data_IF_586106448424
#
_entry.id   IF_586106448424
#
_cell.length_a   1.000
_cell.length_b   1.000
_cell.length_c   1.000
_cell.angle_alpha   90.00
_cell.angle_beta   90.00
_cell.angle_gamma   90.00
#
_symmetry.space_group_name_H-M   'P 1'
#
loop_
_entity.id
_entity.type
_entity.pdbx_description
1 polymer ?
#
# COMPACT_ATOMS: atom_id res chain seq x y z
N UNK A 1 17.79 17.76 25.74
CA UNK A 1 17.42 18.45 24.44
C UNK A 1 15.90 18.04 24.65
N UNK A 2 14.29 18.33 23.78
CA UNK A 2 13.54 18.19 24.10
C UNK A 2 13.03 17.65 22.18
N UNK A 3 13.02 16.19 22.35
CA UNK A 3 12.55 15.55 20.95
C UNK A 3 11.06 15.52 20.45
N UNK A 4 10.53 16.17 21.84
CA UNK A 4 8.92 15.66 21.38
C UNK A 4 8.19 16.52 22.50
N UNK A 5 7.06 16.83 21.70
CA UNK A 5 6.62 17.40 22.88
C UNK A 5 4.95 17.66 22.25
N UNK A 6 3.80 17.45 23.29
CA UNK A 6 2.41 17.33 23.30
C UNK A 6 1.90 17.91 24.27
N UNK A 7 0.96 19.32 23.88
CA UNK A 7 -0.01 19.69 24.74
C UNK A 7 -1.40 19.53 24.29
N UNK A 8 -2.14 19.39 25.61
CA UNK A 8 -3.50 18.56 25.29
C UNK A 8 -4.06 19.15 26.71
N UNK A 9 -5.61 18.62 26.33
CA UNK A 9 -6.34 19.56 27.46
C UNK A 9 -6.66 21.44 27.61
N UNK A 10 -7.16 21.72 26.56
CA UNK A 10 -6.99 22.89 26.65
C UNK A 10 -8.22 23.71 27.68
N UNK A 11 -7.53 25.08 28.14
CA UNK A 11 -8.29 25.80 28.54
C UNK A 11 -8.78 26.68 28.04
N UNK A 12 -9.78 27.61 29.16
CA UNK A 12 -10.65 28.46 28.66
C UNK A 12 -10.08 29.86 28.01
N UNK A 13 -8.42 29.76 28.43
CA UNK A 13 -8.14 30.79 27.92
C UNK A 13 -6.96 30.58 26.79
N UNK A 14 -7.03 28.97 25.70
CA UNK A 14 -6.14 29.31 24.47
C UNK A 14 -6.54 30.01 23.92
N UNK A 15 -8.09 30.70 23.33
CA UNK A 15 -8.42 31.22 22.85
C UNK A 15 -7.54 32.13 22.48
N UNK A 16 -8.03 33.19 23.67
CA UNK A 16 -7.54 34.23 23.65
C UNK A 16 -6.10 34.98 23.46
N UNK A 17 -5.12 33.41 24.05
CA UNK A 17 -3.78 33.73 24.03
C UNK A 17 -3.18 33.24 22.84
N UNK A 18 -3.93 32.24 22.35
CA UNK A 18 -3.52 31.99 21.07
C UNK A 18 -3.86 32.00 19.71
N UNK A 19 -4.84 33.23 19.87
CA UNK A 19 -5.67 33.31 19.05
C UNK A 19 -6.96 32.33 18.26
N UNK A 20 -7.02 31.01 18.45
CA UNK A 20 -8.13 30.15 18.07
C UNK A 20 -8.12 29.09 19.26
N UNK A 21 -9.13 28.65 19.25
CA UNK A 21 -9.51 27.64 19.53
C UNK A 21 -8.65 26.04 19.03
N UNK A 22 -7.30 26.11 19.93
CA UNK A 22 -6.63 24.34 19.85
C UNK A 22 -7.04 23.47 20.73
N UNK A 23 -7.10 22.31 20.36
CA UNK A 23 -7.29 21.38 21.32
C UNK A 23 -5.91 20.63 21.19
N UNK A 24 -5.15 20.57 20.99
CA UNK A 24 -3.83 20.07 21.11
C UNK A 24 -2.87 20.26 20.05
N UNK A 25 -1.51 20.51 20.97
CA UNK A 25 -0.06 21.03 19.96
C UNK A 25 0.54 19.90 20.35
N UNK A 26 1.25 19.30 18.91
CA UNK A 26 2.39 18.55 18.98
C UNK A 26 3.57 19.49 18.44
N UNK A 27 5.19 19.21 19.14
CA UNK A 27 6.24 19.29 18.82
C UNK A 27 6.94 18.61 18.92
N UNK A 28 8.03 18.62 17.41
CA UNK A 28 8.69 17.85 17.51
C UNK A 28 10.41 17.86 16.80
N UNK A 29 11.38 17.74 17.17
CA UNK A 29 12.44 18.37 16.29
C UNK A 29 12.77 17.87 15.38
N UNK A 30 13.57 18.44 14.48
CA UNK A 30 13.79 18.31 13.00
C UNK A 30 14.88 17.12 12.89
N UNK A 31 14.32 15.94 12.38
CA UNK A 31 15.75 14.85 12.11
C UNK A 31 16.92 15.07 10.93
N UNK A 32 16.55 15.80 10.44
CA UNK A 32 17.66 16.40 9.49
C UNK A 32 18.32 17.84 10.21
N UNK A 33 17.95 18.27 10.84
CA UNK A 33 19.87 18.91 11.77
C UNK A 33 20.54 18.22 11.63
N UNK A 34 22.07 18.69 11.61
CA UNK A 34 23.37 18.27 11.60
C UNK A 34 23.70 18.71 12.79
N UNK A 35 23.44 18.03 13.87
CA UNK A 35 24.32 18.51 15.64
C UNK A 35 25.64 18.99 15.50
N UNK A 36 26.33 18.51 14.06
CA UNK A 36 27.81 18.35 14.09
C UNK A 36 28.36 19.87 14.18
N UNK A 37 27.62 20.65 13.17
CA UNK A 37 26.96 21.90 13.12
C UNK A 37 27.30 23.35 13.92
N UNK A 38 26.99 22.62 15.33
CA UNK A 38 26.64 23.12 16.43
C UNK A 38 28.10 23.41 17.29
N UNK A 39 28.74 22.02 16.97
CA UNK A 39 30.09 21.85 17.89
C UNK A 39 30.81 22.45 17.47
N UNK A 40 31.14 23.05 16.27
CA UNK A 40 32.40 23.80 15.49
C UNK A 40 32.16 25.11 15.63
N UNK A 41 30.80 25.78 15.64
CA UNK A 41 30.43 27.16 16.13
C UNK A 41 30.65 27.72 17.19
N UNK A 42 31.24 26.88 18.06
CA UNK A 42 31.16 27.17 19.40
C UNK A 42 32.70 28.08 19.95
N UNK A 43 33.62 27.68 18.53
CA UNK A 43 34.96 27.87 18.60
C UNK A 43 35.16 29.31 17.93
N UNK A 44 34.34 29.59 17.25
CA UNK A 44 34.74 30.69 16.32
C UNK A 44 33.54 32.05 16.76
N UNK A 45 34.25 32.69 18.25
CA UNK A 45 33.23 34.14 17.82
C UNK A 45 34.48 34.95 17.13
N UNK A 46 33.90 35.51 16.08
CA UNK A 46 34.07 36.87 15.07
C UNK A 46 33.11 36.66 13.72
N UNK A 47 32.60 37.72 14.17
CA UNK A 47 31.40 38.57 13.02
C UNK A 47 30.58 37.92 12.66
N UNK A 48 29.19 38.23 13.38
CA UNK A 48 27.89 38.40 12.71
C UNK A 48 27.38 37.52 11.99
N UNK A 49 27.39 36.60 12.17
CA UNK A 49 26.79 35.57 11.82
C UNK A 49 25.93 34.65 12.71
N UNK A 50 24.36 34.42 12.28
CA UNK A 50 22.82 34.05 13.13
C UNK A 50 23.71 33.32 14.12
N UNK A 51 23.14 33.05 15.47
CA UNK A 51 23.57 31.84 16.34
C UNK A 51 22.58 30.61 15.90
N UNK A 52 23.43 29.64 16.41
CA UNK A 52 22.59 28.62 15.87
C UNK A 52 21.78 28.23 16.93
N UNK A 53 21.05 29.34 18.11
CA UNK A 53 19.79 29.25 18.39
C UNK A 53 18.75 29.94 17.59
N UNK A 54 19.00 30.35 16.70
CA UNK A 54 18.19 31.03 16.17
C UNK A 54 17.91 30.05 14.87
N UNK A 55 18.25 29.22 14.39
CA UNK A 55 17.93 28.26 13.32
C UNK A 55 16.53 27.62 13.70
N UNK A 56 15.48 27.46 13.11
CA UNK A 56 14.20 26.71 13.25
C UNK A 56 14.33 25.19 12.95
N UNK A 57 14.71 24.23 14.14
CA UNK A 57 14.97 23.33 13.85
C UNK A 57 13.76 22.32 14.47
N UNK A 58 12.53 23.14 15.19
CA UNK A 58 11.52 21.81 15.60
C UNK A 58 10.43 22.52 14.35
N UNK A 59 9.38 21.32 14.51
CA UNK A 59 8.21 21.67 13.24
C UNK A 59 7.31 21.45 14.71
N UNK A 60 6.35 22.41 14.35
CA UNK A 60 5.07 22.59 15.39
C UNK A 60 3.58 22.35 14.40
N UNK A 61 2.83 21.12 14.94
CA UNK A 61 1.22 21.38 14.54
C UNK A 61 0.24 21.82 15.61
N UNK A 62 -0.14 22.90 15.47
CA UNK A 62 -1.40 23.34 15.81
C UNK A 62 -2.84 22.69 15.59
N UNK A 63 -3.68 21.48 16.19
CA UNK A 63 -4.95 21.30 15.79
C UNK A 63 -6.32 21.72 16.75
N UNK A 64 -6.52 21.99 15.37
CA UNK A 64 -8.40 22.51 16.06
C UNK A 64 -9.40 21.59 16.00
N UNK A 65 -10.81 21.64 16.03
CA UNK A 65 -11.59 20.87 15.81
C UNK A 65 -11.42 20.07 14.09
N UNK A 66 -11.51 21.12 13.18
CA UNK A 66 -11.38 20.87 11.71
C UNK A 66 -10.20 20.98 11.30
N UNK A 67 -9.29 21.80 11.53
CA UNK A 67 -8.05 21.90 10.84
C UNK A 67 -7.08 21.94 11.86
N UNK A 68 -5.75 21.84 10.81
CA UNK A 68 -3.96 21.95 11.50
C UNK A 68 -3.48 22.99 10.61
N UNK A 69 -2.87 23.53 11.60
CA UNK A 69 -2.22 24.84 11.08
C UNK A 69 -0.60 24.12 11.67
N UNK A 70 0.82 25.14 10.98
CA UNK A 70 1.95 24.63 10.88
C UNK A 70 2.51 25.89 11.53
N UNK A 71 3.60 25.83 12.28
CA UNK A 71 4.15 26.65 12.60
C UNK A 71 6.29 25.73 13.03
N UNK A 72 6.90 26.68 12.04
CA UNK A 72 8.71 25.88 12.85
C UNK A 72 9.17 27.07 13.89
N UNK A 73 9.92 26.60 15.17
CA UNK A 73 10.38 27.01 16.42
C UNK A 73 11.83 26.37 16.30
N UNK A 74 12.81 27.64 16.68
CA UNK A 74 14.02 27.44 16.99
C UNK A 74 14.02 26.86 18.57
N UNK A 75 14.92 26.46 18.69
CA UNK A 75 15.26 25.97 20.72
C UNK A 75 14.48 26.92 21.92
N UNK A 76 15.25 28.09 21.23
CA UNK A 76 14.51 28.83 22.67
C UNK A 76 13.43 29.31 22.34
N UNK A 77 12.42 29.29 20.67
CA UNK A 77 11.17 29.51 20.68
C UNK A 77 10.13 28.94 21.93
N UNK A 78 10.83 27.05 20.99
CA UNK A 78 10.36 26.04 22.11
C UNK A 78 9.85 26.19 23.42
N UNK A 79 11.23 26.42 23.46
CA UNK A 79 11.25 26.65 25.62
C UNK A 79 10.61 27.67 25.79
N UNK A 80 10.18 29.09 25.36
CA UNK A 80 9.87 29.71 25.55
C UNK A 80 7.75 29.77 25.42
N UNK A 81 7.93 28.71 24.69
CA UNK A 81 6.39 28.52 23.82
C UNK A 81 5.67 27.59 24.96
N UNK A 82 6.93 26.57 25.59
CA UNK A 82 5.95 25.45 26.24
C UNK A 82 6.04 25.94 27.42
N UNK A 83 6.71 26.89 28.40
CA UNK A 83 7.05 27.71 29.52
C UNK A 83 5.94 28.54 29.26
N UNK A 84 5.13 29.16 28.57
CA UNK A 84 4.14 30.02 28.67
C UNK A 84 2.67 29.65 28.36
N UNK A 85 2.61 28.21 28.09
CA UNK A 85 1.96 27.60 27.64
C UNK A 85 1.17 26.52 28.62
N UNK A 86 2.40 25.68 29.28
CA UNK A 86 1.64 24.41 30.33
C UNK A 86 1.08 24.85 31.42
N UNK A 87 0.23 24.79 31.44
CA UNK A 87 -1.10 25.41 32.92
C UNK A 87 -1.50 27.10 32.32
N UNK A 88 -1.42 27.47 31.43
CA UNK A 88 -2.19 28.61 30.74
C UNK A 88 -3.22 28.83 29.90
N UNK A 89 -2.33 27.69 29.03
CA UNK A 89 -3.17 27.46 27.90
C UNK A 89 -3.75 25.82 27.84
N UNK A 90 -2.84 24.81 28.03
CA UNK A 90 -3.16 24.19 27.93
C UNK A 90 -2.75 23.38 29.73
N UNK A 91 -3.24 22.00 29.68
CA UNK A 91 -3.05 21.72 31.25
C UNK A 91 -2.58 20.26 31.76
N UNK A 92 -2.37 19.59 29.95
CA UNK A 92 -1.40 18.67 30.01
C UNK A 92 -0.10 19.00 29.59
N UNK A 93 0.54 18.50 29.52
CA UNK A 93 1.90 18.74 28.75
C UNK A 93 2.90 17.18 28.70
N UNK A 94 3.29 16.46 27.74
CA UNK A 94 4.27 15.71 27.65
C UNK A 94 5.22 15.99 26.95
N UNK A 95 6.84 16.13 27.51
CA UNK A 95 7.78 16.36 26.98
C UNK A 95 8.85 15.07 27.12
N UNK A 96 9.43 14.53 25.98
CA UNK A 96 10.11 13.44 25.69
C UNK A 96 11.64 14.35 25.47
N UNK A 97 12.94 13.79 26.34
CA UNK A 97 14.21 14.06 26.10
C UNK A 97 14.75 12.53 25.66
N UNK A 98 16.08 12.56 25.05
CA UNK A 98 17.11 11.57 25.04
C UNK A 98 16.77 10.60 26.37
N UNK A 99 16.76 10.98 27.64
CA UNK A 99 16.98 10.55 28.74
C UNK A 99 15.83 10.59 29.73
N UNK A 100 14.73 10.89 29.21
CA UNK A 100 13.66 11.33 30.51
C UNK A 100 12.29 11.56 29.45
N UNK A 101 11.21 10.69 29.87
CA UNK A 101 9.66 11.53 29.70
C UNK A 101 9.08 12.36 30.63
N UNK A 102 8.35 13.72 30.45
CA UNK A 102 7.92 14.48 31.48
C UNK A 102 6.99 14.61 31.02
N UNK A 103 5.81 14.68 32.46
CA UNK A 103 4.79 15.25 31.99
C UNK A 103 4.17 15.94 33.20
N UNK A 104 3.99 17.13 32.86
CA UNK A 104 3.18 17.82 33.30
C UNK A 104 1.74 18.06 33.25
N UNK A 105 0.91 18.03 34.69
CA UNK A 105 -0.39 18.10 34.82
C UNK A 105 -0.76 18.93 35.52
N UNK A 106 -1.68 19.96 34.84
CA UNK A 106 -2.02 21.12 36.03
C UNK A 106 -3.24 20.77 36.37
N UNK A 107 -3.88 20.60 37.85
CA UNK A 107 -5.19 21.12 38.19
C UNK A 107 -6.43 21.67 38.06
N UNK A 108 -7.39 21.84 38.36
CA UNK A 108 -8.48 22.95 37.93
C UNK A 108 -8.29 24.13 38.79
N UNK A 109 -7.33 23.92 39.87
CA UNK A 109 -7.05 25.15 41.37
C UNK A 109 -5.41 25.25 40.61
N UNK A 110 -5.15 25.32 39.51
CA UNK A 110 -3.69 25.92 38.92
C UNK A 110 -2.59 25.19 39.33
N UNK A 111 -2.79 24.15 40.08
CA UNK A 111 -1.32 23.83 40.43
C UNK A 111 -0.88 22.21 39.50
N UNK A 112 0.49 22.91 38.86
CA UNK A 112 0.97 22.08 38.49
C UNK A 112 1.76 20.47 38.89
N UNK A 113 1.84 19.42 38.37
CA UNK A 113 2.27 18.86 39.00
C UNK A 113 3.68 17.80 37.80
N UNK A 114 4.62 18.32 38.73
CA UNK A 114 6.00 17.67 37.13
C UNK A 114 6.20 15.77 37.60
N UNK A 115 5.91 14.90 36.91
CA UNK A 115 6.29 13.33 36.87
C UNK A 115 7.38 13.71 35.49
N UNK A 116 8.87 12.59 36.27
CA UNK A 116 9.98 12.41 35.37
C UNK A 116 9.65 10.97 35.18
N UNK A 117 10.21 10.48 34.13
CA UNK A 117 10.31 8.64 34.15
C UNK A 117 11.82 8.60 33.52
N UNK A 118 12.87 7.93 33.81
CA UNK A 118 13.96 7.85 33.18
C UNK A 118 13.68 6.43 31.97
N UNK A 119 14.06 7.03 31.37
CA UNK A 119 14.01 5.69 29.94
C UNK A 119 15.54 4.92 29.78
N UNK A 120 16.52 5.29 30.81
CA UNK A 120 17.37 4.44 30.86
C UNK A 120 17.99 3.33 30.93
N UNK A 121 16.63 2.60 31.92
CA UNK A 121 16.45 0.83 31.94
C UNK A 121 15.54 -0.03 32.19
N UNK A 122 15.16 0.09 30.43
CA UNK A 122 13.72 -1.01 30.12
C UNK A 122 14.80 -2.15 28.96
N UNK A 123 15.95 -2.45 28.98
CA UNK A 123 16.57 -3.50 28.15
C UNK A 123 16.88 -4.43 28.57
N UNK A 124 16.30 -4.99 30.03
CA UNK A 124 16.00 -6.26 30.86
C UNK A 124 15.01 -6.48 31.44
N UNK A 125 13.62 -6.41 31.23
CA UNK A 125 12.24 -7.13 31.57
C UNK A 125 11.75 -7.50 29.99
N UNK A 126 11.69 -8.81 29.75
CA UNK A 126 10.68 -9.28 28.85
C UNK A 126 9.49 -9.07 30.08
N UNK A 127 8.37 -8.89 29.28
CA UNK A 127 6.81 -8.52 29.71
C UNK A 127 5.85 -9.35 28.46
N UNK A 128 5.38 -10.28 28.46
CA UNK A 128 4.52 -11.02 28.00
C UNK A 128 3.95 -10.28 26.35
N UNK A 129 3.81 -10.89 25.73
CA UNK A 129 2.56 -10.53 24.20
C UNK A 129 1.67 -9.83 24.57
N UNK A 130 1.22 -8.72 24.73
CA UNK A 130 -0.08 -7.89 23.81
C UNK A 130 0.46 -7.40 22.25
N UNK A 131 0.15 -8.13 21.32
CA UNK A 131 0.37 -7.62 19.87
C UNK A 131 -0.39 -6.67 19.55
N UNK A 132 -0.08 -5.32 20.12
CA UNK A 132 -0.66 -4.30 19.09
C UNK A 132 0.67 -4.25 18.24
N UNK A 133 0.24 -4.11 16.71
CA UNK A 133 0.66 -3.48 15.78
C UNK A 133 1.35 -2.11 15.61
N UNK A 134 2.19 -2.12 16.32
CA UNK A 134 2.80 -0.68 16.19
C UNK A 134 3.92 -0.66 15.25
N UNK A 135 3.65 0.28 13.94
CA UNK A 135 4.08 0.87 12.99
C UNK A 135 5.32 1.09 13.75
N UNK A 136 6.53 0.53 13.26
CA UNK A 136 7.91 1.46 13.60
C UNK A 136 8.19 3.00 12.56
N UNK A 137 7.70 3.82 13.97
CA UNK A 137 7.83 5.15 13.63
C UNK A 137 9.26 5.24 13.70
N UNK A 138 10.09 5.18 12.47
CA UNK A 138 11.15 5.76 12.20
C UNK A 138 11.21 7.80 12.66
N UNK A 139 12.13 7.39 13.32
CA UNK A 139 12.54 8.93 14.12
C UNK A 139 13.24 9.38 13.48
N UNK A 140 12.31 10.37 12.70
CA UNK A 140 13.16 11.58 11.93
C UNK A 140 12.98 11.66 9.99
N UNK A 141 11.87 12.06 10.16
CA UNK A 141 11.31 12.63 8.99
C UNK A 141 10.13 13.40 9.33
N UNK A 142 10.75 15.21 8.99
CA UNK A 142 9.49 15.78 8.97
C UNK A 142 8.67 15.71 7.99
N UNK A 143 6.93 15.61 8.74
CA UNK A 143 5.78 15.70 7.57
C UNK A 143 5.93 16.09 6.48
N UNK A 144 6.57 17.56 6.06
CA UNK A 144 5.84 18.06 4.59
C UNK A 144 7.69 17.80 3.93
N UNK A 145 8.60 17.13 4.40
CA UNK A 145 9.63 16.35 3.77
C UNK A 145 10.28 15.38 3.85
N UNK A 146 9.27 14.32 4.08
CA UNK A 146 9.14 12.88 4.19
C UNK A 146 10.03 12.55 2.80
N UNK A 147 11.06 12.18 2.51
CA UNK A 147 11.78 11.32 1.41
C UNK A 147 10.92 10.14 1.54
N UNK A 148 9.82 9.65 0.27
CA UNK A 148 9.67 8.52 0.51
C UNK A 148 10.32 7.62 -0.17
N UNK A 149 10.37 6.52 0.92
CA UNK A 149 11.19 5.37 0.88
C UNK A 149 10.99 4.57 -0.03
N UNK A 150 10.90 5.17 -1.80
CA UNK A 150 10.34 4.65 -2.95
C UNK A 150 11.45 3.05 -2.89
N UNK A 151 10.78 2.10 -3.38
CA UNK A 151 11.71 1.39 -3.80
C UNK A 151 12.65 1.10 -4.94
N UNK A 152 12.53 2.06 -5.61
CA UNK A 152 13.33 2.64 -6.53
C UNK A 152 13.53 4.02 -6.30
N UNK A 153 15.07 4.57 -6.21
CA UNK A 153 15.39 5.52 -5.48
C UNK A 153 15.85 6.71 -6.83
N UNK A 154 15.60 8.10 -6.57
CA UNK A 154 16.06 8.75 -7.39
C UNK A 154 17.34 9.14 -7.06
N UNK A 155 18.33 8.93 -8.33
CA UNK A 155 20.01 9.24 -8.11
C UNK A 155 20.35 7.74 -8.11
N UNK A 156 19.68 6.68 -8.49
CA UNK A 156 20.23 5.46 -8.79
C UNK A 156 19.82 5.47 -10.20
N UNK A 157 21.12 4.49 -10.96
CA UNK A 157 20.95 4.18 -11.81
C UNK A 157 20.10 2.94 -12.63
N UNK A 158 18.89 3.48 -13.21
CA UNK A 158 18.08 1.78 -13.65
C UNK A 158 17.27 1.94 -14.57
N UNK A 159 18.51 0.94 -15.69
CA UNK A 159 17.85 1.04 -17.50
C UNK A 159 17.30 1.38 -17.78
N UNK A 160 16.11 0.11 -17.21
CA UNK A 160 15.08 0.45 -17.96
C UNK A 160 13.85 1.37 -17.97
N UNK A 161 14.43 2.23 -17.03
CA UNK A 161 13.92 3.51 -16.34
C UNK A 161 14.58 4.80 -18.03
N UNK A 162 15.53 4.32 -17.50
CA UNK A 162 16.30 5.12 -18.84
C UNK A 162 16.05 5.14 -20.10
N UNK A 163 15.86 4.16 -20.68
CA UNK A 163 15.17 3.05 -22.38
C UNK A 163 13.96 3.41 -22.58
N UNK A 164 13.46 3.59 -21.34
CA UNK A 164 11.66 4.09 -21.08
C UNK A 164 11.44 5.82 -21.18
N UNK A 165 12.14 6.87 -21.15
CA UNK A 165 12.57 7.96 -20.79
C UNK A 165 12.08 8.50 -19.35
N UNK A 166 11.76 7.66 -18.60
CA UNK A 166 11.71 8.18 -17.16
C UNK A 166 12.83 8.87 -16.54
N UNK A 167 13.74 7.89 -16.95
CA UNK A 167 15.31 8.39 -15.87
C UNK A 167 16.01 9.13 -16.89
N UNK A 168 17.15 9.90 -16.59
CA UNK A 168 18.37 10.44 -17.03
C UNK A 168 19.42 9.31 -17.08
N UNK A 169 20.60 9.76 -18.07
CA UNK A 169 21.82 8.47 -17.75
C UNK A 169 22.26 8.92 -16.25
N UNK A 170 22.43 10.31 -15.56
CA UNK A 170 22.97 10.37 -14.39
C UNK A 170 21.96 9.75 -13.14
N UNK A 171 20.33 8.95 -13.40
CA UNK A 171 19.76 8.69 -12.28
C UNK A 171 18.48 9.59 -12.05
N UNK A 172 18.80 11.06 -12.62
CA UNK A 172 17.22 11.59 -12.46
C UNK A 172 16.34 11.84 -12.86
N UNK A 173 15.27 11.87 -12.38
CA UNK A 173 13.74 11.44 -12.89
C UNK A 173 13.53 12.58 -13.94
N UNK A 174 13.19 12.48 -15.14
CA UNK A 174 12.68 13.56 -15.94
C UNK A 174 11.68 14.37 -15.68
N UNK A 175 11.44 15.39 -15.56
CA UNK A 175 10.75 16.71 -14.83
C UNK A 175 8.95 16.02 -15.41
N UNK A 176 8.94 15.90 -16.81
CA UNK A 176 7.43 15.29 -17.21
C UNK A 176 7.13 13.92 -16.68
N UNK A 177 8.00 13.01 -16.28
CA UNK A 177 7.67 11.93 -15.66
C UNK A 177 7.80 11.53 -14.59
N UNK A 178 8.01 12.55 -13.32
CA UNK A 178 7.37 12.56 -12.31
C UNK A 178 6.32 11.57 -11.65
N UNK A 179 5.23 12.12 -12.33
CA UNK A 179 4.23 11.06 -12.58
C UNK A 179 4.05 9.85 -12.73
N UNK A 180 4.83 9.22 -13.39
CA UNK A 180 4.74 8.08 -13.90
C UNK A 180 6.11 7.27 -12.97
N UNK A 181 7.22 8.18 -12.45
CA UNK A 181 7.98 7.34 -11.39
C UNK A 181 7.28 7.31 -10.28
N UNK A 182 6.34 8.02 -9.92
CA UNK A 182 5.97 7.90 -8.50
C UNK A 182 4.62 6.51 -8.71
N UNK A 183 4.01 6.66 -10.04
CA UNK A 183 3.08 5.06 -9.90
C UNK A 183 4.03 3.78 -10.46
N UNK A 184 5.15 4.10 -11.00
CA UNK A 184 5.70 2.69 -10.86
C UNK A 184 6.12 2.52 -9.39
N UNK A 185 6.90 3.64 -8.74
CA UNK A 185 6.65 2.60 -7.21
C UNK A 185 5.95 2.77 -6.16
N UNK A 186 4.80 3.52 -6.38
CA UNK A 186 3.37 2.78 -5.51
C UNK A 186 3.11 1.76 -5.75
N UNK A 187 2.98 1.25 -7.20
CA UNK A 187 2.85 -0.43 -7.56
C UNK A 187 3.84 -1.12 -6.92
N UNK A 188 5.15 -0.66 -6.88
CA UNK A 188 6.01 -1.91 -6.51
C UNK A 188 6.02 -2.04 -4.55
N UNK A 189 4.98 -1.09 -4.20
CA UNK A 189 5.13 -1.00 -2.53
C UNK A 189 3.90 -2.13 -2.30
N UNK A 190 3.04 -1.71 -3.48
CA UNK A 190 1.53 -2.88 -3.20
C UNK A 190 2.12 -4.17 -3.26
N UNK A 191 3.00 -4.37 -4.47
CA UNK A 191 3.62 -5.69 -4.71
C UNK A 191 4.41 -6.61 -3.32
N UNK A 192 5.66 -5.52 -2.91
CA UNK A 192 6.44 -5.91 -1.56
C UNK A 192 5.00 -6.10 -0.49
N UNK A 193 4.15 -5.75 -0.39
CA UNK A 193 3.52 -5.92 0.60
C UNK A 193 2.57 -7.47 0.30
N UNK A 194 2.46 -7.81 -0.79
CA UNK A 194 1.83 -9.67 -1.19
C UNK A 194 2.45 -10.39 -1.26
N UNK A 195 3.87 -9.96 -1.81
CA UNK A 195 5.49 -11.44 -1.78
C UNK A 195 5.66 -12.16 -0.97
N UNK A 196 5.10 -11.46 0.25
CA UNK A 196 6.06 -12.63 1.36
C UNK A 196 4.69 -13.61 1.67
N UNK A 197 3.73 -12.90 1.34
CA UNK A 197 2.40 -14.69 1.83
C UNK A 197 2.25 -15.33 0.09
N UNK A 198 2.26 -14.73 -0.78
CA UNK A 198 2.67 -15.68 -2.09
C UNK A 198 3.88 -16.60 -1.84
N UNK A 199 4.94 -16.40 -1.26
CA UNK A 199 6.51 -17.22 -0.99
C UNK A 199 5.56 -18.08 0.19
N UNK A 200 5.02 -17.92 1.16
CA UNK A 200 4.45 -18.12 2.29
C UNK A 200 3.62 -19.85 1.59
N UNK A 201 2.52 -19.60 0.64
CA UNK A 201 1.70 -20.68 0.04
C UNK A 201 2.13 -21.63 -0.76
N UNK A 202 3.67 -20.73 -1.58
CA UNK A 202 4.25 -21.73 -2.41
C UNK A 202 4.90 -22.71 -1.84
N UNK A 203 5.59 -21.94 -0.78
CA UNK A 203 6.18 -22.99 0.45
C UNK A 203 5.33 -24.27 0.97
N UNK A 204 4.27 -24.13 0.94
CA UNK A 204 3.47 -25.02 1.69
C UNK A 204 2.88 -26.05 1.03
N UNK A 205 2.27 -25.57 -0.38
CA UNK A 205 2.22 -26.41 -1.81
C UNK A 205 3.34 -27.76 -1.98
N UNK A 206 4.60 -26.95 -1.84
CA UNK A 206 5.60 -28.08 -2.16
C UNK A 206 5.87 -28.47 -0.93
N UNK A 207 5.29 -28.16 -0.13
CA UNK A 207 5.76 -29.14 1.10
C UNK A 207 4.55 -30.41 1.38
N UNK A 208 2.86 -29.97 0.77
CA UNK A 208 2.02 -30.93 1.11
C UNK A 208 2.27 -32.22 -0.57
N UNK A 209 2.71 -31.37 -1.67
CA UNK A 209 3.42 -32.12 -2.87
C UNK A 209 4.46 -33.71 -2.58
N UNK A 210 5.44 -32.98 -1.21
CA UNK A 210 6.34 -33.98 -1.15
C UNK A 210 6.07 -35.22 0.10
N UNK A 211 4.69 -34.40 0.98
CA UNK A 211 4.13 -35.46 1.90
C UNK A 211 3.53 -36.61 1.31
N UNK A 212 2.67 -35.81 0.29
CA UNK A 212 1.73 -36.75 -0.73
C UNK A 212 2.63 -37.71 -1.13
N UNK A 213 3.50 -37.47 -1.81
CA UNK A 213 4.67 -38.01 -2.88
C UNK A 213 5.51 -39.47 -1.76
N UNK A 214 5.89 -38.95 -0.72
CA UNK A 214 6.35 -39.93 0.23
C UNK A 214 5.08 -40.51 0.92
N UNK A 215 3.92 -40.66 1.26
CA UNK A 215 3.06 -41.38 1.68
C UNK A 215 2.73 -42.58 0.22
N UNK A 216 3.14 -42.28 -0.80
CA UNK A 216 2.25 -43.00 -1.90
C UNK A 216 3.61 -43.83 -2.29
N UNK A 217 4.81 -43.36 -2.02
CA UNK A 217 6.03 -43.91 -2.06
C UNK A 217 6.43 -46.10 -1.03
N UNK A 218 5.79 -45.78 0.15
CA UNK A 218 5.67 -46.51 1.20
C UNK A 218 5.70 -47.84 0.62
N UNK A 219 4.69 -48.46 -1.01
CA UNK A 219 4.54 -49.60 -1.37
C UNK A 219 5.56 -49.80 -2.72
N UNK A 220 6.64 -49.25 -2.70
CA UNK A 220 7.32 -49.90 -3.70
C UNK A 220 9.36 -49.34 -3.15
N UNK A 221 9.62 -50.72 -2.96
CA UNK A 221 11.06 -51.12 -2.62
C UNK A 221 12.28 -50.64 -3.71
N UNK A 222 13.48 -49.43 -2.75
CA UNK A 222 14.76 -49.36 -2.96
C UNK A 222 15.44 -49.53 -4.05
N UNK A 223 15.45 -48.02 -4.64
CA UNK A 223 17.14 -48.01 -5.00
C UNK A 223 17.06 -46.47 -4.67
N UNK A 224 18.18 -46.43 -4.04
CA UNK A 224 18.89 -44.98 -3.69
C UNK A 224 19.61 -44.35 -4.88
N UNK A 225 19.21 -43.14 -5.05
CA UNK A 225 20.37 -42.16 -5.38
C UNK A 225 20.21 -40.62 -4.69
N UNK A 226 21.96 -40.52 -4.52
CA UNK A 226 21.99 -39.15 -3.59
C UNK A 226 20.79 -37.73 -3.47
N UNK A 227 20.23 -37.41 -2.45
CA UNK A 227 19.94 -36.31 -2.71
C UNK A 227 20.47 -35.00 -2.42
N UNK A 228 20.72 -34.53 -3.94
CA UNK A 228 21.59 -32.72 -3.91
C UNK A 228 20.30 -32.14 -3.01
N UNK A 229 21.48 -31.32 -1.68
CA UNK A 229 21.17 -30.49 -1.17
C UNK A 229 21.12 -29.51 -1.83
N UNK A 230 19.47 -28.86 -2.07
CA UNK A 230 19.02 -27.22 -2.26
C UNK A 230 17.90 -27.23 -2.12
N UNK A 231 17.22 -26.64 -1.27
CA UNK A 231 15.48 -26.01 -1.34
C UNK A 231 15.73 -25.04 -2.73
N UNK A 232 15.94 -25.24 -3.34
CA UNK A 232 15.15 -24.56 -4.62
C UNK A 232 13.46 -24.26 -4.34
N UNK A 233 13.43 -23.30 -3.91
CA UNK A 233 12.14 -22.14 -4.25
C UNK A 233 11.95 -22.06 -5.80
N UNK A 234 10.94 -22.73 -6.09
CA UNK A 234 10.73 -23.08 -7.19
C UNK A 234 10.44 -20.87 -7.89
N UNK A 235 10.36 -20.88 -8.75
CA UNK A 235 10.66 -19.26 -9.75
C UNK A 235 8.62 -19.11 -9.28
N UNK A 236 8.62 -18.01 -8.72
CA UNK A 236 7.22 -16.89 -8.64
C UNK A 236 6.72 -16.88 -10.31
N UNK A 237 5.56 -16.78 -10.74
CA UNK A 237 4.94 -17.33 -12.14
C UNK A 237 4.24 -15.82 -12.04
N UNK A 238 4.68 -14.87 -12.33
CA UNK A 238 3.32 -13.50 -12.63
C UNK A 238 2.99 -13.33 -14.02
N UNK A 239 2.06 -13.06 -14.49
CA UNK A 239 1.44 -12.96 -15.48
C UNK A 239 0.50 -11.46 -15.41
N UNK A 240 1.42 -10.42 -16.05
CA UNK A 240 0.48 -9.04 -16.40
C UNK A 240 0.38 -9.10 -18.06
N UNK A 241 -1.65 -9.15 -17.84
CA UNK A 241 -2.21 -9.14 -19.02
C UNK A 241 -2.91 -7.05 -19.14
N UNK A 242 -2.88 -7.12 -20.30
CA UNK A 242 -2.54 -5.83 -21.08
C UNK A 242 -1.11 -4.77 -20.54
N UNK A 243 -0.39 -5.66 -21.16
CA UNK A 243 1.41 -4.57 -20.18
C UNK A 243 1.50 -3.87 -21.37
N UNK A 244 1.16 -3.05 -22.22
CA UNK A 244 1.26 -2.20 -22.99
C UNK A 244 2.70 -2.08 -23.32
N UNK A 245 3.09 -0.57 -23.18
CA UNK A 245 4.69 -0.35 -22.87
C UNK A 245 5.31 -0.97 -21.97
N UNK A 246 5.08 -1.66 -21.00
CA UNK A 246 5.48 -3.12 -20.21
C UNK A 246 6.35 -2.23 -19.01
N UNK A 247 5.81 -0.39 -18.75
CA UNK A 247 6.93 0.00 -17.67
C UNK A 247 6.50 -0.55 -16.35
N UNK A 248 6.15 -1.06 -16.09
CA UNK A 248 5.22 -1.95 -14.46
C UNK A 248 6.02 -3.69 -14.75
N UNK A 249 5.58 -4.62 -15.98
CA UNK A 249 6.49 -5.60 -16.10
C UNK A 249 8.04 -5.44 -15.90
N UNK A 250 8.63 -4.60 -16.76
CA UNK A 250 10.22 -4.37 -16.19
C UNK A 250 9.85 -3.54 -14.68
N UNK A 251 9.56 -3.28 -14.14
CA UNK A 251 9.54 -2.82 -12.93
C UNK A 251 9.38 -3.94 -11.80
N UNK A 252 8.47 -4.97 -12.20
CA UNK A 252 8.35 -6.11 -11.50
C UNK A 252 9.53 -7.06 -11.59
N UNK A 253 10.34 -6.99 -13.16
CA UNK A 253 11.25 -7.71 -13.26
C UNK A 253 12.59 -7.22 -12.14
N UNK A 254 12.79 -5.82 -12.35
CA UNK A 254 13.47 -5.47 -11.08
C UNK A 254 13.28 -5.50 -10.14
N UNK A 255 12.51 -5.19 -9.66
CA UNK A 255 11.32 -5.65 -8.12
C UNK A 255 12.34 -6.87 -7.64
N UNK A 256 12.27 -7.95 -8.62
CA UNK A 256 12.15 -9.91 -8.14
C UNK A 256 13.74 -9.87 -7.94
N UNK A 257 14.23 -8.80 -9.29
CA UNK A 257 15.55 -9.42 -9.18
C UNK A 257 16.71 -8.83 -8.39
N UNK A 258 16.47 -7.69 -7.86
CA UNK A 258 16.74 -6.48 -6.99
C UNK A 258 17.02 -7.92 -5.49
N UNK A 259 15.56 -7.92 -5.17
CA UNK A 259 15.12 -8.91 -4.04
C UNK A 259 15.92 -10.56 -3.89
N UNK A 260 16.13 -10.54 -5.67
CA UNK A 260 17.23 -12.28 -5.42
C UNK A 260 15.66 -13.03 -5.05
N UNK A 261 14.60 -13.23 -5.74
CA UNK A 261 13.70 -14.05 -5.88
C UNK A 261 13.64 -14.50 -7.06
N UNK A 262 13.68 -15.88 -7.10
CA UNK A 262 13.56 -16.49 -8.24
C UNK A 262 11.85 -16.43 -9.21
N UNK A 263 11.94 -15.99 -10.39
CA UNK A 263 10.76 -15.71 -10.75
C UNK A 263 10.61 -15.93 -12.60
N UNK A 264 9.26 -16.18 -13.28
CA UNK A 264 9.10 -15.94 -14.47
C UNK A 264 8.25 -14.54 -14.58
N UNK A 265 8.02 -13.82 -15.47
CA UNK A 265 7.23 -13.00 -15.62
C UNK A 265 6.86 -13.37 -17.52
N UNK A 266 5.60 -13.88 -17.33
CA UNK A 266 5.00 -13.27 -18.95
C UNK A 266 4.02 -11.65 -19.14
N UNK A 267 4.15 -10.95 -20.23
CA UNK A 267 3.74 -9.93 -20.61
C UNK A 267 2.66 -10.25 -21.32
N UNK A 268 1.91 -9.99 -21.54
CA UNK A 268 0.44 -10.61 -22.89
C UNK A 268 -0.43 -8.76 -23.17
N UNK A 269 -0.37 -8.56 -24.22
CA UNK A 269 -0.88 -7.83 -25.11
C UNK A 269 -1.26 -7.73 -26.39
N UNK A 270 -2.83 -7.11 -26.85
CA UNK A 270 -2.96 -7.39 -28.21
C UNK A 270 -2.38 -6.55 -29.42
N UNK A 271 -1.79 -5.90 -28.45
CA UNK A 271 -0.60 -5.15 -30.22
C UNK A 271 0.19 -5.61 -29.95
N UNK A 272 0.94 -6.29 -31.83
CA UNK A 272 2.04 -6.95 -31.67
C UNK A 272 2.89 -5.75 -31.92
N UNK A 273 3.11 -4.98 -32.43
CA UNK A 273 3.94 -3.88 -32.62
C UNK A 273 4.35 -3.09 -31.06
N UNK A 274 3.57 -3.50 -29.78
CA UNK A 274 4.15 -3.29 -28.67
C UNK A 274 4.79 -4.27 -28.22
N UNK A 275 4.31 -5.77 -28.07
CA UNK A 275 5.02 -6.45 -27.81
C UNK A 275 6.69 -6.93 -28.30
N UNK A 276 6.67 -6.48 -29.36
CA UNK A 276 8.03 -6.89 -30.32
C UNK A 276 8.98 -5.56 -29.73
N UNK A 277 8.60 -4.50 -29.79
CA UNK A 277 8.70 -3.23 -29.27
C UNK A 277 9.74 -3.61 -27.70
N UNK A 278 8.62 -4.63 -27.09
CA UNK A 278 8.85 -4.59 -25.14
C UNK A 278 9.80 -5.71 -24.97
N UNK A 279 9.80 -6.74 -26.04
CA UNK A 279 10.99 -8.24 -26.55
C UNK A 279 12.27 -7.59 -26.93
N UNK A 280 12.17 -6.71 -27.53
CA UNK A 280 13.66 -6.10 -28.15
C UNK A 280 14.23 -5.45 -26.86
N UNK A 281 13.78 -4.37 -26.68
CA UNK A 281 14.03 -4.21 -24.99
C UNK A 281 14.30 -4.48 -24.11
N UNK A 282 13.59 -5.74 -23.95
CA UNK A 282 14.30 -7.06 -23.06
C UNK A 282 15.62 -7.58 -23.11
N UNK A 283 15.76 -7.69 -24.79
CA UNK A 283 16.95 -8.14 -25.03
C UNK A 283 18.32 -7.54 -25.15
N UNK A 284 17.86 -6.35 -25.56
CA UNK A 284 18.94 -4.87 -25.27
C UNK A 284 19.70 -4.80 -23.91
N UNK A 285 18.33 -5.25 -23.02
CA UNK A 285 18.69 -5.01 -22.11
C UNK A 285 19.54 -6.31 -21.43
N UNK A 286 19.91 -7.35 -21.64
CA UNK A 286 20.07 -8.44 -21.33
C UNK A 286 19.01 -8.75 -19.93
N UNK A 287 17.71 -8.52 -20.14
CA UNK A 287 16.95 -9.19 -19.35
C UNK A 287 16.61 -10.80 -19.61
N UNK A 288 16.78 -11.72 -18.20
CA UNK A 288 16.28 -13.13 -18.45
C UNK A 288 14.90 -13.10 -17.24
N UNK A 289 14.02 -14.58 -17.63
CA UNK A 289 12.94 -14.53 -16.99
C UNK A 289 11.76 -13.51 -17.41
N UNK A 290 12.11 -13.28 -18.56
CA UNK A 290 10.89 -12.26 -18.95
C UNK A 290 10.53 -12.73 -20.32
N UNK A 291 9.37 -13.02 -20.64
CA UNK A 291 8.72 -13.52 -22.07
C UNK A 291 7.13 -12.41 -22.35
N UNK A 292 7.44 -12.16 -23.83
CA UNK A 292 6.71 -11.40 -24.06
C UNK A 292 5.31 -12.24 -25.51
N UNK A 293 4.11 -12.17 -25.19
CA UNK A 293 3.10 -12.27 -25.67
C UNK A 293 1.97 -11.65 -26.73
N UNK A 294 1.89 -12.05 -27.83
CA UNK A 294 0.80 -11.23 -28.37
C UNK A 294 0.09 -12.24 -28.55
N UNK A 295 -1.89 -11.49 -28.03
CA UNK A 295 -3.12 -12.60 -28.22
C UNK A 295 -3.96 -12.02 -27.21
N UNK A 296 -5.22 -12.26 -27.41
CA UNK A 296 -6.11 -11.68 -26.27
C UNK A 296 -5.91 -12.29 -25.24
N UNK A 297 -6.86 -12.08 -23.62
CA UNK A 297 -6.71 -12.61 -22.67
C UNK A 297 -7.64 -13.75 -22.93
N UNK A 298 -8.62 -13.62 -23.49
CA UNK A 298 -9.69 -14.42 -23.38
C UNK A 298 -9.26 -16.15 -24.19
N UNK A 299 -8.26 -15.98 -25.07
CA UNK A 299 -7.37 -16.85 -25.75
C UNK A 299 -6.34 -17.94 -24.88
N UNK A 300 -5.82 -16.70 -24.20
CA UNK A 300 -4.61 -17.44 -23.77
C UNK A 300 -4.62 -18.27 -22.61
N UNK A 301 -3.47 -19.14 -23.16
CA UNK A 301 -3.71 -20.40 -22.41
C UNK A 301 -1.90 -20.57 -22.01
N UNK A 302 -1.69 -20.80 -20.86
CA UNK A 302 -0.33 -21.16 -20.62
C UNK A 302 -0.64 -22.65 -19.56
N UNK A 303 0.76 -23.89 -19.98
CA UNK A 303 0.74 -24.91 -19.18
C UNK A 303 0.61 -24.65 -17.69
N UNK A 304 1.20 -24.09 -17.36
CA UNK A 304 1.83 -23.20 -15.58
C UNK A 304 0.67 -22.46 -15.09
N UNK A 305 -0.02 -22.78 -14.04
CA UNK A 305 -0.15 -21.65 -13.17
C UNK A 305 0.44 -20.50 -12.90
N UNK A 306 -0.35 -19.16 -12.81
CA UNK A 306 0.81 -17.70 -12.46
C UNK A 306 0.37 -17.98 -10.96
N UNK A 307 1.22 -17.53 -10.31
CA UNK A 307 1.15 -17.31 -8.93
C UNK A 307 0.58 -15.89 -8.13
N UNK A 308 1.18 -15.06 -9.19
CA UNK A 308 0.66 -13.27 -9.20
C UNK A 308 0.07 -12.79 -10.59
N UNK A 309 -1.42 -12.81 -10.50
CA UNK A 309 -1.68 -11.86 -11.91
C UNK A 309 -1.77 -10.30 -11.82
N UNK A 310 -1.57 -10.04 -12.89
CA UNK A 310 -1.46 -8.04 -13.07
C UNK A 310 -2.35 -7.54 -14.02
N UNK A 311 -2.78 -6.57 -13.55
CA UNK A 311 -4.18 -6.09 -14.98
C UNK A 311 -3.96 -4.56 -14.75
N UNK A 312 -3.17 -3.98 -15.24
CA UNK A 312 -3.42 -2.71 -15.08
C UNK A 312 -3.68 -1.59 -15.98
N UNK A 313 -4.20 -1.83 -17.69
CA UNK A 313 -3.83 -1.72 -18.60
C UNK A 313 -4.96 -2.48 -19.59
N UNK A 314 -5.43 -3.50 -18.93
CA UNK A 314 -6.82 -4.36 -19.41
C UNK A 314 -8.26 -3.27 -19.29
N UNK A 315 -8.56 -3.27 -20.35
CA UNK A 315 -9.62 -1.94 -20.64
C UNK A 315 -10.84 -2.98 -20.69
N UNK A 316 -11.97 -2.39 -19.51
CA UNK A 316 -13.76 -3.07 -19.33
C UNK A 316 -13.65 -4.51 -19.13
N UNK A 317 -14.23 -5.27 -20.33
CA UNK A 317 -14.36 -6.29 -19.92
C UNK A 317 -12.68 -7.48 -19.92
N UNK A 318 -12.11 -6.94 -20.54
CA UNK A 318 -10.77 -7.55 -20.21
C UNK A 318 -10.45 -7.17 -19.27
N UNK A 319 -10.60 -6.24 -18.32
CA UNK A 319 -10.09 -7.11 -16.76
C UNK A 319 -10.54 -8.44 -16.42
N UNK A 320 -12.20 -8.26 -16.71
CA UNK A 320 -12.97 -9.95 -16.24
C UNK A 320 -12.42 -11.02 -17.05
N UNK A 321 -12.08 -10.92 -18.15
CA UNK A 321 -11.31 -12.06 -18.43
C UNK A 321 -9.93 -12.01 -17.58
N UNK A 322 -9.29 -11.25 -17.66
CA UNK A 322 -7.98 -10.99 -16.49
C UNK A 322 -8.01 -12.08 -14.77
N UNK A 323 -9.31 -11.50 -14.46
CA UNK A 323 -9.79 -12.07 -13.30
C UNK A 323 -10.45 -13.44 -13.00
N UNK A 324 -10.95 -13.81 -14.13
CA UNK A 324 -11.39 -14.79 -14.47
C UNK A 324 -10.78 -15.71 -14.46
N UNK A 325 -9.63 -15.73 -15.43
CA UNK A 325 -8.70 -16.62 -15.45
C UNK A 325 -8.21 -16.57 -14.31
N UNK A 326 -7.43 -15.68 -13.60
CA UNK A 326 -6.53 -15.45 -12.24
C UNK A 326 -6.99 -16.56 -11.04
N UNK A 327 -8.74 -16.52 -11.37
CA UNK A 327 -9.33 -17.33 -10.29
C UNK A 327 -8.95 -18.85 -10.52
N UNK A 328 -9.57 -19.07 -11.68
CA UNK A 328 -10.02 -20.61 -12.30
C UNK A 328 -8.55 -21.18 -12.19
N UNK A 329 -7.29 -20.00 -12.17
CA UNK A 329 -5.75 -20.87 -12.38
C UNK A 329 -5.29 -21.00 -11.14
N UNK A 330 -6.16 -20.44 -10.17
CA UNK A 330 -5.64 -20.63 -8.79
C UNK A 330 -4.75 -19.46 -8.06
N UNK A 331 -4.46 -18.25 -9.36
CA UNK A 331 -3.74 -17.26 -8.76
C UNK A 331 -3.71 -16.82 -7.15
N UNK A 332 -2.09 -17.17 -6.52
CA UNK A 332 -1.85 -16.74 -4.89
C UNK A 332 -2.13 -15.18 -4.55
N UNK A 333 -1.96 -14.30 -6.19
CA UNK A 333 -2.70 -13.23 -5.61
C UNK A 333 -2.65 -12.39 -6.61
N UNK A 334 -3.58 -11.09 -6.95
CA UNK A 334 -3.77 -10.11 -7.79
C UNK A 334 -4.08 -8.99 -7.60
N UNK A 335 -3.21 -8.14 -8.51
CA UNK A 335 -3.21 -6.73 -8.38
C UNK A 335 -4.38 -5.96 -9.34
N UNK A 336 -5.34 -5.70 -9.59
CA UNK A 336 -6.19 -5.16 -10.66
C UNK A 336 -5.81 -3.47 -10.67
N UNK A 337 -6.08 -2.95 -11.34
CA UNK A 337 -6.17 -1.24 -11.68
C UNK A 337 -7.07 -1.37 -13.17
N UNK A 338 -8.42 -1.43 -12.61
CA UNK A 338 -8.94 -0.82 -13.88
C UNK A 338 -9.23 0.21 -14.43
N UNK A 339 -9.34 0.84 -15.37
CA UNK A 339 -9.10 1.94 -16.17
C UNK A 339 -10.27 2.77 -16.58
N UNK A 340 -11.03 1.82 -17.26
CA UNK A 340 -12.52 1.80 -18.37
C UNK A 340 -13.57 0.88 -17.39
N UNK A 341 -15.05 0.93 -17.43
CA UNK A 341 -16.16 0.57 -16.89
C UNK A 341 -16.85 1.46 -17.45
N UNK A 342 -17.29 0.45 -19.44
CA UNK A 342 -17.80 0.67 -20.22
C UNK A 342 -19.29 -0.29 -20.02
N UNK A 343 -19.18 -1.45 -19.89
CA UNK A 343 -20.63 -2.23 -19.71
C UNK A 343 -21.25 -1.96 -19.58
N UNK A 344 -21.02 -1.47 -17.80
CA UNK A 344 -22.27 -1.10 -16.98
C UNK A 344 -22.99 0.07 -17.08
N UNK A 345 -21.87 1.39 -17.24
CA UNK A 345 -22.18 2.58 -18.16
C UNK A 345 -23.17 2.84 -19.37
N UNK A 346 -22.78 1.79 -20.36
CA UNK A 346 -23.76 1.80 -21.52
C UNK A 346 -25.28 0.79 -21.34
N UNK A 347 -25.57 0.42 -20.34
CA UNK A 347 -27.10 -0.39 -19.77
C UNK A 347 -27.91 0.45 -19.09
N UNK A 348 -26.90 1.42 -18.16
CA UNK A 348 -27.72 2.29 -17.44
C UNK A 348 -28.25 3.62 -18.34
N UNK A 349 -27.38 3.82 -19.48
CA UNK A 349 -27.24 4.73 -20.33
C UNK A 349 -28.84 4.64 -21.00
N UNK A 350 -29.06 3.27 -21.33
CA UNK A 350 -30.67 3.23 -22.33
C UNK A 350 -31.70 3.29 -20.74
N UNK A 351 -31.34 2.66 -19.78
CA UNK A 351 -32.29 2.72 -18.77
C UNK A 351 -32.65 3.82 -18.15
N UNK A 352 -31.72 4.64 -18.16
CA UNK A 352 -31.67 5.83 -17.49
C UNK A 352 -33.20 6.80 -17.24
N UNK A 353 -34.16 6.34 -18.48
CA UNK A 353 -35.74 7.20 -18.39
C UNK A 353 -36.56 6.62 -17.59
N UNK A 354 -36.02 5.03 -16.95
CA UNK A 354 -37.37 4.09 -16.56
C UNK A 354 -37.00 4.26 -14.94
N UNK A 355 -36.13 4.43 -14.43
CA UNK A 355 -35.45 4.00 -13.25
C UNK A 355 -35.82 5.66 -12.44
N UNK A 356 -37.16 5.35 -11.60
CA UNK A 356 -37.52 6.69 -10.72
C UNK A 356 -36.41 6.98 -9.66
N UNK A 357 -36.31 6.05 -9.10
CA UNK A 357 -35.14 6.25 -7.67
C UNK A 357 -33.72 6.61 -8.23
N UNK A 358 -33.37 5.82 -9.27
CA UNK A 358 -31.61 6.75 -9.94
C UNK A 358 -31.64 7.68 -10.55
N UNK A 359 -32.94 7.80 -11.04
CA UNK A 359 -32.80 8.93 -11.98
C UNK A 359 -31.88 9.95 -11.86
N UNK A 360 -32.07 10.97 -10.54
CA UNK A 360 -30.94 12.24 -9.93
C UNK A 360 -29.11 11.59 -10.36
N UNK A 361 -29.25 10.46 -10.50
CA UNK A 361 -27.53 10.12 -10.44
C UNK A 361 -27.71 9.70 -11.91
N UNK A 362 -28.74 9.03 -12.66
CA UNK A 362 -28.36 8.67 -14.06
C UNK A 362 -28.29 9.58 -14.71
N UNK A 363 -29.14 10.61 -14.72
CA UNK A 363 -29.44 12.05 -15.59
C UNK A 363 -27.97 12.58 -16.41
N UNK A 364 -27.33 12.50 -15.03
CA UNK A 364 -25.69 13.15 -15.42
C UNK A 364 -25.05 12.44 -16.08
N UNK A 365 -24.35 12.60 -17.03
CA UNK A 365 -23.46 11.86 -18.04
C UNK A 365 -21.95 11.30 -16.87
N UNK A 366 -21.45 12.46 -15.97
CA UNK A 366 -20.29 12.26 -15.82
C UNK A 366 -20.80 11.77 -14.20
N UNK A 367 -21.84 11.84 -13.25
CA UNK A 367 -22.20 10.83 -12.27
C UNK A 367 -22.34 9.36 -12.64
N UNK A 368 -23.21 9.73 -13.78
CA UNK A 368 -23.75 7.99 -14.54
C UNK A 368 -22.15 7.15 -14.65
N UNK A 369 -21.12 7.74 -15.19
CA UNK A 369 -19.95 7.09 -15.43
C UNK A 369 -19.32 6.58 -14.47
N UNK A 370 -18.96 7.48 -13.04
CA UNK A 370 -18.48 7.39 -11.55
C UNK A 370 -19.02 5.95 -11.34
N UNK A 371 -20.53 6.29 -11.07
CA UNK A 371 -21.50 5.35 -10.41
C UNK A 371 -20.74 4.07 -10.94
N UNK A 372 -21.06 4.09 -12.64
CA UNK A 372 -20.99 2.36 -13.03
C UNK A 372 -19.33 2.01 -12.76
N UNK A 373 -18.41 2.89 -12.91
CA UNK A 373 -17.19 2.65 -12.16
C UNK A 373 -17.20 1.85 -11.10
N UNK A 374 -17.92 2.54 -10.17
CA UNK A 374 -17.69 1.95 -9.20
C UNK A 374 -18.81 0.64 -8.63
N UNK A 375 -20.08 0.36 -8.91
CA UNK A 375 -20.61 -0.80 -9.11
C UNK A 375 -19.82 -1.74 -9.82
N UNK A 376 -19.29 -1.52 -10.94
CA UNK A 376 -18.55 -2.63 -11.75
C UNK A 376 -17.14 -3.23 -10.87
N UNK A 377 -16.51 -2.09 -10.21
CA UNK A 377 -15.44 -2.49 -9.52
C UNK A 377 -15.82 -3.36 -8.22
N UNK A 378 -16.73 -2.52 -7.61
CA UNK A 378 -17.86 -3.55 -6.42
C UNK A 378 -17.96 -5.01 -6.55
N UNK A 379 -18.59 -5.31 -7.59
CA UNK A 379 -19.05 -6.18 -8.02
C UNK A 379 -17.72 -7.15 -8.37
N UNK A 380 -16.40 -6.97 -8.86
CA UNK A 380 -15.58 -7.47 -8.97
C UNK A 380 -15.24 -7.95 -7.40
N UNK A 381 -14.76 -6.96 -7.34
CA UNK A 381 -13.93 -7.65 -5.22
C UNK A 381 -14.92 -8.25 -5.05
N UNK A 382 -16.37 -8.19 -4.87
CA UNK A 382 -17.64 -9.07 -4.23
C UNK A 382 -17.46 -10.57 -4.50
N UNK A 383 -17.02 -10.85 -5.94
CA UNK A 383 -16.32 -12.47 -6.59
C UNK A 383 -15.15 -12.82 -6.36
N UNK A 384 -14.41 -11.66 -6.09
CA UNK A 384 -13.40 -12.38 -5.63
C UNK A 384 -13.06 -13.05 -4.41
N UNK A 385 -13.88 -12.06 -3.68
CA UNK A 385 -13.87 -12.06 -1.72
C UNK A 385 -14.56 -13.94 -1.70
N UNK A 386 -15.68 -14.03 -2.79
CA UNK A 386 -16.56 -15.55 -2.82
C UNK A 386 -15.33 -16.39 -3.45
N UNK A 387 -14.72 -16.61 -4.07
CA UNK A 387 -13.69 -17.17 -4.68
C UNK A 387 -12.47 -17.35 -3.52
N UNK A 388 -12.79 -16.80 -2.62
CA UNK A 388 -11.67 -17.03 -1.40
C UNK A 388 -10.70 -16.47 -1.16
N UNK A 389 -10.87 -15.03 -1.86
CA UNK A 389 -9.34 -13.95 -1.81
C UNK A 389 -10.08 -12.98 -0.59
N UNK A 390 -8.59 -12.63 0.11
CA UNK A 390 -8.94 -11.42 1.16
C UNK A 390 -8.90 -10.04 -0.25
N UNK A 391 -10.04 -9.53 -0.29
CA UNK A 391 -9.71 -8.35 -0.91
C UNK A 391 -9.37 -7.08 -0.47
N UNK A 392 -9.62 -6.04 -0.98
CA UNK A 392 -8.66 -4.40 -0.72
C UNK A 392 -8.61 -3.59 -1.72
N UNK A 393 -9.86 -3.30 -1.50
CA UNK A 393 -9.85 -1.66 -2.68
C UNK A 393 -9.51 -0.40 -1.73
N UNK A 394 -8.33 0.03 -2.93
CA UNK A 394 -7.15 0.72 -2.34
C UNK A 394 -7.25 2.15 -3.35
N UNK A 395 -6.49 3.07 -3.03
CA UNK A 395 -6.58 4.26 -3.78
C UNK A 395 -5.00 4.15 -4.29
N UNK A 396 -4.50 4.14 -5.67
CA UNK A 396 -3.64 3.35 -6.56
C UNK A 396 -2.69 4.59 -6.43
N UNK A 397 -3.24 5.74 -7.06
CA UNK A 397 -2.49 7.19 -7.09
C UNK A 397 -3.09 8.59 -6.43
N UNK A 398 -2.54 9.43 -6.60
CA UNK A 398 -3.63 10.97 -6.47
C UNK A 398 -4.36 10.90 -7.44
N UNK A 399 -5.54 11.48 -6.80
CA UNK A 399 -6.58 12.28 -7.93
C UNK A 399 -6.92 12.70 -8.69
N UNK A 400 -5.48 13.77 -8.40
CA UNK A 400 -4.52 14.61 -9.53
C UNK A 400 -4.54 14.17 -10.61
N UNK A 401 -3.92 12.61 -10.88
CA UNK A 401 -3.87 12.72 -12.08
C UNK A 401 -4.82 11.64 -12.62
N UNK A 402 -5.78 10.93 -11.90
CA UNK A 402 -6.80 10.48 -13.05
C UNK A 402 -8.10 10.30 -11.92
N UNK A 403 -9.24 10.33 -12.29
CA UNK A 403 -10.34 9.89 -10.85
C UNK A 403 -10.43 8.73 -10.86
N UNK A 404 -9.77 7.99 -11.70
CA UNK A 404 -9.99 6.20 -11.80
C UNK A 404 -8.88 5.61 -11.70
N UNK A 405 -8.57 5.53 -10.00
CA UNK A 405 -7.61 5.83 -9.38
C UNK A 405 -7.60 4.24 -8.43
N UNK A 406 -8.43 3.42 -8.20
CA UNK A 406 -9.23 2.58 -7.63
C UNK A 406 -7.93 0.96 -8.02
N UNK A 407 -7.37 0.45 -7.18
CA UNK A 407 -6.47 -0.93 -7.13
C UNK A 407 -7.35 -1.78 -5.87
N UNK A 408 -7.84 -3.09 -7.24
CA UNK A 408 -8.04 -4.30 -6.77
C UNK A 408 -6.73 -5.28 -5.93
N UNK A 409 -6.36 -5.13 -4.45
CA UNK A 409 -5.56 -6.02 -4.14
C UNK A 409 -6.45 -7.28 -3.75
N UNK A 410 -6.40 -8.33 -4.17
CA UNK A 410 -7.00 -9.86 -3.56
C UNK A 410 -5.65 -10.48 -3.45
N UNK A 411 -5.51 -11.26 -2.33
CA UNK A 411 -4.95 -12.58 -1.91
C UNK A 411 -5.41 -13.69 -1.40
N UNK A 412 -4.94 -14.89 -2.09
CA UNK A 412 -5.89 -16.17 -1.88
C UNK A 412 -5.61 -16.44 0.15
N UNK A 413 -6.72 -16.75 0.52
CA UNK A 413 -6.71 -17.35 1.89
C UNK A 413 -6.50 -18.33 1.58
N UNK A 414 -5.39 -18.65 3.08
CA UNK A 414 -4.82 -20.25 2.97
C UNK A 414 -6.08 -20.76 3.35
N UNK A 415 -5.96 -21.95 2.89
CA UNK A 415 -6.95 -23.54 3.45
C UNK A 415 -6.68 -23.82 4.67
N UNK A 416 -7.61 -23.26 5.70
CA UNK A 416 -6.66 -24.18 7.21
C UNK A 416 -7.32 -25.55 6.67
N UNK A 417 -6.97 -26.59 5.90
CA UNK A 417 -6.79 -28.07 5.82
C UNK A 417 -6.11 -28.49 7.11
N UNK A 418 -6.73 -28.64 8.32
CA UNK A 418 -6.38 -29.53 9.68
C UNK A 418 -6.45 -28.85 10.82
N UNK A 419 -7.91 -29.01 11.22
CA UNK A 419 -8.40 -28.76 12.17
C UNK A 419 -9.58 -29.07 12.73
N UNK A 420 -9.50 -30.11 13.40
CA UNK A 420 -10.42 -31.14 14.19
C UNK A 420 -11.44 -29.77 14.66
N UNK A 421 -12.92 -30.10 13.96
CA UNK A 421 -14.03 -29.53 14.66
C UNK A 421 -14.16 -30.15 16.72
N UNK A 422 -13.38 -29.16 17.21
CA UNK A 422 -14.12 -28.69 18.57
C UNK A 422 -15.72 -28.02 18.72
N UNK A 423 -16.77 -28.87 19.05
CA UNK A 423 -18.06 -28.87 19.31
C UNK A 423 -17.76 -28.08 20.42
N UNK A 424 -18.06 -27.00 20.16
CA UNK A 424 -19.02 -26.00 20.79
C UNK A 424 -19.39 -24.46 20.44
N UNK A 425 -19.95 -24.40 19.91
CA UNK A 425 -20.50 -23.23 19.39
C UNK A 425 -22.15 -23.10 19.42
N UNK A 426 -23.02 -22.81 19.85
CA UNK A 426 -24.25 -22.86 19.80
C UNK A 426 -24.85 -22.84 18.47
N UNK A 427 -25.28 -23.69 17.79
CA UNK A 427 -26.22 -23.75 16.07
C UNK A 427 -26.98 -22.51 16.62
N UNK A 428 -26.89 -21.33 15.96
CA UNK A 428 -27.37 -20.37 14.65
C UNK A 428 -28.44 -20.60 13.89
N UNK A 429 -29.27 -20.81 13.76
CA UNK A 429 -30.36 -21.59 12.72
C UNK A 429 -29.34 -20.99 11.30
N UNK A 430 -28.76 -21.64 10.46
CA UNK A 430 -28.54 -21.09 9.23
C UNK A 430 -29.73 -20.14 8.74
N UNK A 431 -28.99 -18.89 8.71
CA UNK A 431 -30.29 -17.93 7.91
C UNK A 431 -30.27 -18.40 6.58
N UNK A 432 -30.94 -18.68 5.91
CA UNK A 432 -31.05 -18.67 4.50
C UNK A 432 -30.28 -18.03 3.73
N UNK A 433 -28.63 -18.80 3.68
CA UNK A 433 -27.50 -17.58 2.58
C UNK A 433 -28.72 -17.46 1.51
N UNK A 434 -28.52 -15.97 1.76
CA UNK A 434 -29.27 -14.97 0.88
C UNK A 434 -28.26 -14.59 -0.32
N UNK A 435 -28.94 -15.19 -2.03
CA UNK A 435 -28.42 -15.24 -2.56
C UNK A 435 -27.42 -13.91 -2.68
N UNK A 436 -26.20 -14.44 -3.49
CA UNK A 436 -25.02 -13.27 -3.16
C UNK A 436 -25.25 -11.34 -3.50
N UNK A 437 -25.13 -10.71 -2.61
CA UNK A 437 -24.97 -9.52 -2.18
C UNK A 437 -25.05 -8.67 -3.81
N UNK A 438 -24.37 -9.03 -4.50
CA UNK A 438 -23.81 -8.24 -5.27
C UNK A 438 -25.02 -8.62 -6.88
N UNK A 439 -25.74 -9.89 -6.28
CA UNK A 439 -26.92 -10.77 -7.54
C UNK A 439 -28.03 -9.46 -7.17
N UNK A 440 -28.24 -8.87 -5.54
CA UNK A 440 -29.31 -8.14 -5.66
C UNK A 440 -29.15 -6.88 -6.07
N UNK A 441 -27.77 -6.50 -6.48
CA UNK A 441 -27.20 -4.99 -6.80
C UNK A 441 -27.77 -4.83 -8.45
N UNK A 442 -26.68 -6.09 -9.32
CA UNK A 442 -27.02 -6.03 -10.43
C UNK A 442 -28.86 -6.02 -10.76
N UNK A 443 -29.34 -6.77 -10.18
CA UNK A 443 -30.50 -6.96 -10.64
C UNK A 443 -31.59 -6.11 -9.90
N UNK A 444 -30.72 -5.36 -8.71
CA UNK A 444 -31.70 -3.83 -8.78
C UNK A 444 -31.65 -2.48 -9.68
N UNK A 445 -30.19 -2.71 -10.40
CA UNK A 445 -29.92 -1.72 -11.26
C UNK A 445 -30.36 -2.86 -12.91
N UNK A 446 -30.63 -3.83 -12.94
CA UNK A 446 -30.99 -4.23 -13.87
C UNK A 446 -30.09 -4.29 -15.16
N UNK A 447 -29.22 -4.68 -14.77
CA UNK A 447 -27.60 -4.71 -15.27
C UNK A 447 -27.15 -5.88 -15.08
N UNK A 448 -25.79 -6.40 -16.28
CA UNK A 448 -25.25 -7.55 -16.62
C UNK A 448 -23.89 -7.14 -16.23
N UNK A 449 -23.04 -8.07 -15.79
CA UNK A 449 -21.21 -7.53 -15.99
C UNK A 449 -20.70 -9.03 -16.79
N UNK A 450 -19.61 -8.88 -16.75
CA UNK A 450 -19.04 -9.96 -17.83
C UNK A 450 -18.66 -10.69 -16.70
N UNK A 451 -17.65 -10.09 -15.69
CA UNK A 451 -17.01 -11.14 -14.94
C UNK A 451 -18.02 -12.16 -13.85
N UNK A 452 -19.58 -11.56 -13.76
CA UNK A 452 -20.13 -12.15 -13.32
C UNK A 452 -20.98 -13.38 -14.45
N UNK A 453 -21.20 -13.26 -15.54
CA UNK A 453 -21.33 -13.95 -16.62
C UNK A 453 -20.84 -15.48 -16.38
N UNK A 454 -19.36 -15.13 -16.64
CA UNK A 454 -18.36 -16.23 -16.38
C UNK A 454 -18.20 -17.33 -15.52
N UNK A 455 -18.59 -16.53 -14.26
CA UNK A 455 -18.11 -16.95 -12.75
C UNK A 455 -19.87 -17.83 -12.86
N UNK A 456 -20.73 -17.86 -13.60
CA UNK A 456 -21.84 -18.10 -13.68
C UNK A 456 -21.85 -19.71 -14.45
N UNK A 457 -21.32 -19.48 -15.71
CA UNK A 457 -20.89 -20.47 -16.66
C UNK A 457 -20.02 -21.62 -16.33
N UNK A 458 -19.19 -21.46 -15.41
CA UNK A 458 -18.42 -22.25 -14.68
C UNK A 458 -18.60 -23.09 -13.57
#
# INVERSE_FOLDING_TARGET
>A
MIIFATLSKPTTQTEKILGRKYERVKIKLNSNFDFSSLQENAISESKGERRASDEKIYFAEFFTATQTFHKNFSLSEVEFFLQENIGKTFRNCTERTENEEIVFMTSKKGKITRLAKSLKNDSEKKIGAAKIRGEKIALGQNPQNRKKNYIIQEGERVPFLQELGVMTCDGKVVAAKHAKFRQINRFLEFLDDIVPSVIEQKKSEIACEKTAADSAAENFTEQSAPLAPHSQIEPIRILDFGSGKSYLTFAVHYYFSQKKIPFEITGVDLKKDVIENCAELSRRLGLQNINFFCGDISDFSDKKNPDIVITLHACDTATDFALDYAMHRGAKAILSVPCCQHEINLQLQKKSAQEKILRPLLKYGIIRERFSALVTDCVRAEILEQAGYAVQVLEFIDMEGTPKNLLIRAVLKKSNSAGSASASEKSVPPEKKSAFPYNDLLDALCVEQTLYKLNMTN
#
